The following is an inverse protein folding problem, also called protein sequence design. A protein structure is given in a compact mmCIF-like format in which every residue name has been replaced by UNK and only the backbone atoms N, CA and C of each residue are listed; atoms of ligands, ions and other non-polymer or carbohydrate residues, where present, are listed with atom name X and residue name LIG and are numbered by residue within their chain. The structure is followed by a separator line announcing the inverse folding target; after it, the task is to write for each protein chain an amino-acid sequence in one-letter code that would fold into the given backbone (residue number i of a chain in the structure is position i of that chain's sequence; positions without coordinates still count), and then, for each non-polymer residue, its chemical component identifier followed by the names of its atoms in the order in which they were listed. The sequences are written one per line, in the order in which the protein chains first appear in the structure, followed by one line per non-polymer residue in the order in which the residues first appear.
data_IF_108217224813
#
_entry.id   IF_108217224813
#
_cell.length_a   1.000
_cell.length_b   1.000
_cell.length_c   1.000
_cell.angle_alpha   90.00
_cell.angle_beta   90.00
_cell.angle_gamma   90.00
#
_symmetry.space_group_name_H-M   'P 1'
#
loop_
_entity.id
_entity.type
_entity.pdbx_description
1 polymer ?
#
# COMPACT_ATOMS: atom_id res chain seq x y z
N UNK A 1 -10.02 -18.75 -29.39
CA UNK A 1 -9.02 -17.86 -29.83
C UNK A 1 -8.81 -17.07 -29.17
N UNK A 2 -7.52 -16.87 -28.52
CA UNK A 2 -7.60 -15.49 -27.86
C UNK A 2 -7.56 -14.49 -28.10
N UNK A 3 -8.84 -13.86 -27.19
CA UNK A 3 -8.91 -12.54 -27.11
C UNK A 3 -7.88 -11.28 -26.76
N UNK A 4 -7.72 -10.90 -28.22
CA UNK A 4 -6.17 -9.73 -27.98
C UNK A 4 -6.98 -8.62 -27.91
N UNK A 5 -6.83 -7.83 -26.07
CA UNK A 5 -6.72 -6.68 -25.82
C UNK A 5 -5.74 -5.39 -26.15
N UNK A 6 -5.67 -4.44 -26.29
CA UNK A 6 -5.23 -3.24 -27.12
C UNK A 6 -4.53 -2.79 -25.79
N UNK A 7 -3.17 -2.28 -25.49
CA UNK A 7 -2.61 -1.86 -24.77
C UNK A 7 -3.34 -1.01 -23.48
N UNK A 8 -3.99 0.15 -24.01
CA UNK A 8 -4.94 1.45 -23.85
C UNK A 8 -6.32 0.51 -22.86
N UNK A 9 -6.82 -0.63 -23.32
CA UNK A 9 -7.84 -1.31 -22.94
C UNK A 9 -7.25 -2.12 -21.34
N UNK A 10 -6.09 -2.27 -21.34
CA UNK A 10 -5.29 -3.19 -20.18
C UNK A 10 -5.02 -2.56 -19.63
N UNK A 11 -4.62 -0.76 -19.81
CA UNK A 11 -4.35 0.04 -18.52
C UNK A 11 -5.50 0.94 -18.11
N UNK A 12 -6.77 0.80 -18.82
CA UNK A 12 -7.94 1.14 -18.29
C UNK A 12 -8.65 0.30 -17.51
N UNK A 13 -8.40 -1.23 -17.60
CA UNK A 13 -8.80 -2.19 -16.66
C UNK A 13 -8.05 -2.18 -15.36
N UNK A 14 -7.06 -2.30 -15.33
CA UNK A 14 -5.93 -1.77 -14.35
C UNK A 14 -6.68 -0.60 -13.39
N UNK A 15 -6.33 0.23 -14.20
CA UNK A 15 -6.88 1.73 -13.55
C UNK A 15 -8.34 1.59 -12.98
N UNK A 16 -8.96 0.83 -13.21
CA UNK A 16 -10.67 1.00 -12.71
C UNK A 16 -10.04 -0.10 -11.61
N UNK A 17 -9.46 -1.36 -11.53
CA UNK A 17 -9.44 -2.30 -10.25
C UNK A 17 -8.70 -1.46 -8.91
N UNK A 18 -8.22 -0.25 -9.12
CA UNK A 18 -7.48 0.42 -8.14
C UNK A 18 -8.40 1.34 -7.53
N UNK A 19 -9.42 1.97 -8.13
CA UNK A 19 -10.85 2.73 -7.97
C UNK A 19 -11.63 2.11 -7.50
N UNK A 20 -12.07 0.77 -7.80
CA UNK A 20 -12.87 0.07 -7.07
C UNK A 20 -12.24 -0.93 -5.19
N UNK A 21 -10.60 -1.01 -5.78
CA UNK A 21 -10.35 -1.46 -4.22
C UNK A 21 -10.50 -2.70 -4.16
N UNK A 22 -10.79 -3.53 -5.77
CA UNK A 22 -11.44 -4.85 -6.02
C UNK A 22 -11.19 -5.51 -7.36
N UNK A 23 -10.14 -6.41 -7.57
CA UNK A 23 -9.70 -7.16 -8.97
C UNK A 23 -11.42 -7.63 -9.49
N UNK A 24 -12.03 -8.57 -8.41
CA UNK A 24 -13.44 -8.74 -9.35
C UNK A 24 -14.37 -7.71 -9.08
N UNK A 25 -14.44 -6.91 -8.60
CA UNK A 25 -15.55 -5.78 -9.28
C UNK A 25 -14.96 -5.24 -10.27
N UNK A 26 -14.04 -4.87 -10.56
CA UNK A 26 -13.27 -4.50 -11.85
C UNK A 26 -13.60 -5.52 -13.26
N UNK A 27 -13.20 -6.68 -13.38
CA UNK A 27 -13.55 -7.63 -14.41
C UNK A 27 -15.06 -8.29 -14.25
N UNK A 28 -16.03 -8.12 -13.25
CA UNK A 28 -17.56 -7.62 -13.36
C UNK A 28 -17.89 -6.82 -14.29
N UNK A 29 -17.50 -5.50 -14.09
CA UNK A 29 -17.89 -4.89 -15.05
C UNK A 29 -17.32 -4.66 -16.42
N UNK A 30 -16.14 -5.21 -16.66
CA UNK A 30 -15.87 -5.30 -18.06
C UNK A 30 -16.00 -6.86 -18.39
N UNK A 31 -16.76 -7.51 -18.33
CA UNK A 31 -16.59 -9.03 -18.40
C UNK A 31 -15.21 -9.84 -18.62
N UNK A 32 -14.39 -9.89 -17.50
CA UNK A 32 -12.78 -10.10 -17.86
C UNK A 32 -12.81 -11.12 -16.77
N UNK A 33 -11.95 -12.41 -17.12
CA UNK A 33 -11.41 -13.23 -16.52
C UNK A 33 -10.35 -12.70 -14.66
N UNK A 34 -11.02 -12.57 -13.84
CA UNK A 34 -10.15 -12.06 -12.56
C UNK A 34 -8.91 -12.12 -12.72
N UNK A 35 -8.37 -13.28 -13.33
CA UNK A 35 -7.16 -13.87 -13.46
C UNK A 35 -5.86 -13.16 -14.75
N UNK A 36 -6.51 -12.48 -15.49
CA UNK A 36 -6.07 -12.07 -16.38
C UNK A 36 -5.93 -10.29 -16.07
N UNK A 37 -6.92 -9.89 -15.36
CA UNK A 37 -6.69 -8.71 -15.08
C UNK A 37 -5.36 -9.03 -13.42
N UNK A 38 -5.64 -9.16 -13.08
CA UNK A 38 -4.48 -9.84 -12.05
C UNK A 38 -3.32 -9.76 -12.37
N UNK A 39 -2.68 -10.36 -13.86
CA UNK A 39 -1.80 -10.36 -14.43
C UNK A 39 -1.23 -8.95 -15.06
N UNK A 40 -2.05 -8.37 -14.99
CA UNK A 40 -1.75 -6.96 -16.26
C UNK A 40 -1.82 -6.08 -14.75
N UNK A 41 -2.08 -6.12 -14.12
CA UNK A 41 -1.92 -5.40 -12.55
C UNK A 41 -0.32 -5.47 -11.91
N UNK A 42 -0.01 -6.27 -12.17
CA UNK A 42 1.30 -6.87 -11.99
C UNK A 42 2.30 -6.83 -13.09
N UNK A 43 1.87 -6.31 -14.29
CA UNK A 43 2.66 -6.05 -15.17
C UNK A 43 3.41 -4.59 -15.96
N UNK A 44 4.55 -3.96 -15.44
CA UNK A 44 4.67 -3.13 -15.60
C UNK A 44 4.44 -2.11 -16.47
N UNK A 45 3.99 -2.66 -17.68
CA UNK A 45 3.45 -2.01 -19.08
C UNK A 45 2.12 -1.54 -18.61
N UNK A 46 1.21 -1.74 -18.16
CA UNK A 46 -0.23 -1.74 -18.09
C UNK A 46 -0.75 -1.28 -17.04
N UNK A 47 0.33 -1.26 -15.78
CA UNK A 47 0.39 -0.31 -14.08
C UNK A 47 0.99 0.88 -14.05
N UNK A 48 1.51 1.47 -15.09
CA UNK A 48 1.80 2.48 -15.37
C UNK A 48 3.50 2.73 -14.88
N UNK A 49 4.55 1.42 -14.34
CA UNK A 49 5.16 1.77 -13.44
C UNK A 49 4.72 1.48 -12.33
N UNK A 50 3.74 1.69 -11.30
CA UNK A 50 3.63 0.99 -9.95
C UNK A 50 3.66 0.22 -9.47
N UNK A 51 4.86 0.43 -8.87
CA UNK A 51 5.61 -0.84 -8.15
C UNK A 51 4.89 -0.70 -6.65
N UNK A 52 3.82 -1.68 -7.32
CA UNK A 52 3.03 -2.37 -5.64
C UNK A 52 3.19 -3.67 -4.57
N UNK A 53 3.07 -3.19 -3.39
CA UNK A 53 3.75 -3.61 -2.37
C UNK A 53 3.72 -5.09 -1.46
N UNK A 54 4.36 -5.89 -1.13
CA UNK A 54 4.10 -7.51 -0.72
C UNK A 54 3.15 -7.18 0.45
N UNK A 55 1.83 -7.17 0.68
CA UNK A 55 0.58 -8.11 1.07
C UNK A 55 -0.14 -7.76 -0.11
N UNK A 56 0.21 -8.40 -1.17
CA UNK A 56 0.90 -7.23 -2.04
C UNK A 56 0.53 -5.35 -1.98
N UNK A 57 -0.11 -5.08 -1.11
CA UNK A 57 -0.72 -3.96 -0.51
C UNK A 57 -0.13 -2.75 -0.13
N UNK A 58 1.09 -2.89 0.68
CA UNK A 58 2.08 -1.96 1.57
C UNK A 58 3.16 -2.00 1.26
N UNK A 59 3.68 -0.34 0.54
CA UNK A 59 4.76 0.10 0.02
C UNK A 59 6.29 -0.39 0.80
N UNK A 60 7.10 -0.77 0.04
CA UNK A 60 8.22 -0.41 1.03
C UNK A 60 8.61 0.88 1.62
N UNK A 61 8.63 1.66 1.14
CA UNK A 61 8.13 3.59 1.64
C UNK A 61 7.15 3.24 2.78
N UNK A 62 6.16 2.68 2.90
CA UNK A 62 4.76 3.09 3.58
C UNK A 62 5.21 1.90 4.93
N UNK A 63 6.09 0.46 4.14
CA UNK A 63 6.43 -0.13 5.68
C UNK A 63 7.71 0.49 6.17
N UNK A 64 8.17 1.71 5.64
CA UNK A 64 9.62 1.96 6.58
C UNK A 64 8.54 3.00 6.92
N UNK A 65 7.73 3.84 6.32
CA UNK A 65 7.09 5.36 7.74
C UNK A 65 6.33 4.67 8.34
N UNK A 66 5.48 2.98 8.27
CA UNK A 66 5.03 2.34 9.74
C UNK A 66 6.15 2.48 10.17
N UNK A 67 7.31 1.36 10.07
CA UNK A 67 8.20 1.33 11.36
C UNK A 67 8.81 2.75 12.00
N UNK A 68 9.36 3.57 10.68
CA UNK A 68 9.66 4.62 11.53
C UNK A 68 8.25 5.62 12.59
N UNK A 69 7.34 5.73 12.12
CA UNK A 69 6.18 5.71 13.31
C UNK A 69 6.14 5.13 14.38
N UNK A 70 6.09 3.63 14.41
CA UNK A 70 6.34 3.06 15.34
C UNK A 70 7.67 3.39 16.21
N UNK A 71 8.54 3.55 15.78
CA UNK A 71 9.92 3.62 16.30
C UNK A 71 9.97 5.53 17.00
N UNK A 72 9.51 6.17 16.69
CA UNK A 72 8.69 7.50 17.02
C UNK A 72 8.26 7.49 18.21
N UNK A 73 6.95 6.53 18.04
CA UNK A 73 6.30 6.35 19.33
C UNK A 73 6.93 5.81 20.65
N UNK A 74 7.49 4.78 20.64
CA UNK A 74 8.32 4.03 21.48
C UNK A 74 9.11 5.52 22.18
N UNK A 75 10.15 5.83 21.56
CA UNK A 75 11.00 6.65 21.75
C UNK A 75 9.95 8.26 22.20
N UNK A 76 8.77 8.53 21.99
CA UNK A 76 8.43 9.83 22.45
C UNK A 76 7.39 8.95 24.14
N UNK A 77 7.62 7.64 24.06
CA UNK A 77 7.02 7.44 25.13
C UNK A 77 7.82 7.18 26.06
N UNK A 78 9.44 6.63 26.13
CA UNK A 78 10.67 6.71 26.71
C UNK A 78 10.74 8.03 27.14
N UNK A 79 10.56 9.18 26.27
CA UNK A 79 10.99 10.61 26.43
C UNK A 79 10.24 10.76 27.36
N UNK A 80 8.82 10.69 27.72
CA UNK A 80 7.57 11.10 28.42
C UNK A 80 7.89 10.71 29.90
N UNK A 81 8.43 8.90 29.70
CA UNK A 81 8.90 8.23 31.46
C UNK A 81 10.06 9.10 31.51
N UNK A 82 11.14 9.33 31.15
CA UNK A 82 12.31 10.18 31.63
C UNK A 82 12.07 11.33 32.10
N UNK A 83 11.08 12.31 31.49
CA UNK A 83 10.61 13.87 32.07
C UNK A 83 10.08 13.28 33.11
N UNK A 84 9.24 12.28 33.20
CA UNK A 84 8.30 12.48 34.65
C UNK A 84 9.32 11.74 36.05
N UNK A 85 10.21 11.12 35.34
CA UNK A 85 11.10 10.61 36.14
C UNK A 85 12.22 11.87 37.10
N UNK A 86 12.49 12.47 36.03
CA UNK A 86 13.32 13.63 36.24
C UNK A 86 12.88 14.78 36.95
N UNK A 87 11.56 14.81 36.66
CA UNK A 87 10.36 15.84 37.33
C UNK A 87 10.22 15.73 38.90
N UNK A 88 9.79 14.07 38.88
CA UNK A 88 9.84 13.67 40.34
C UNK A 88 11.75 14.12 41.35
N UNK A 89 12.30 13.43 40.34
CA UNK A 89 13.83 13.73 41.24
C UNK A 89 14.04 15.36 41.83
N UNK A 90 13.72 16.42 40.65
CA UNK A 90 14.22 17.93 40.80
C UNK A 90 12.76 17.97 41.79
N UNK A 91 11.68 18.05 42.05
CA UNK A 91 10.93 17.92 43.27
C UNK A 91 11.13 17.94 44.52
N UNK A 92 12.26 16.90 44.71
CA UNK A 92 12.71 15.98 45.89
C UNK A 92 14.04 16.94 47.10
N UNK A 93 13.99 18.21 46.16
CA UNK A 93 14.85 18.96 46.53
C UNK A 93 14.36 20.18 47.16
#
# INVERSE_FOLDING_TARGET
MARIFDESFKKMAVELSYLKGSVAEATKELDLDASRLSKWRMDPRFNGGAVLPFNPKLGPEEQEIRTLKKRLKDAELENIILKKAVAIFSKGD
#
